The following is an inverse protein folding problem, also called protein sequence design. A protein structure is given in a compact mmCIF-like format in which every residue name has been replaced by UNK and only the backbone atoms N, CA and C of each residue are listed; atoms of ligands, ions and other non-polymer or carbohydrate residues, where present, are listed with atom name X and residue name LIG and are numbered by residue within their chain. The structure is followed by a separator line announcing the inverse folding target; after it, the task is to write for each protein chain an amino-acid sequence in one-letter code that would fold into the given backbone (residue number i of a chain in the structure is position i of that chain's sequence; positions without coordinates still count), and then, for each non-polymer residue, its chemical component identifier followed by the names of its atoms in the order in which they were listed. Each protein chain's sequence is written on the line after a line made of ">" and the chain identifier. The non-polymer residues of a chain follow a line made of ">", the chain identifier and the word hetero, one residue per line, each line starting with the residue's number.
data_IF_242388805179
#
_entry.id   IF_242388805179
#
_cell.length_a   1.000
_cell.length_b   1.000
_cell.length_c   1.000
_cell.angle_alpha   90.00
_cell.angle_beta   90.00
_cell.angle_gamma   90.00
#
_symmetry.space_group_name_H-M   'P 1'
#
loop_
_entity.id
_entity.type
_entity.pdbx_description
1 polymer ?
#
# COMPACT_ATOMS: atom_id res chain seq x y z
N UNK A 1 -16.38 3.71 9.99
CA UNK A 1 -15.48 3.02 11.11
C UNK A 1 -16.08 2.49 12.25
N UNK A 2 -16.89 2.96 12.60
CA UNK A 2 -18.10 2.71 13.91
C UNK A 2 -18.43 1.33 13.85
N UNK A 3 -18.56 0.94 12.76
CA UNK A 3 -19.35 -0.59 11.73
C UNK A 3 -18.29 -1.32 11.84
N UNK A 4 -17.11 -1.24 11.49
CA UNK A 4 -15.84 -1.98 11.24
C UNK A 4 -15.49 -2.30 12.71
N UNK A 5 -15.61 -0.99 13.45
CA UNK A 5 -14.99 -1.59 14.61
C UNK A 5 -16.16 -1.96 15.83
N UNK A 6 -17.04 -2.30 15.26
CA UNK A 6 -18.05 -3.32 16.47
C UNK A 6 -17.90 -4.82 15.52
N UNK A 7 -17.34 -4.70 14.46
CA UNK A 7 -17.70 -6.17 13.87
C UNK A 7 -16.16 -6.93 14.24
N UNK A 8 -15.32 -5.76 14.62
CA UNK A 8 -13.63 -6.40 14.92
C UNK A 8 -14.02 -6.67 16.71
N UNK A 9 -14.31 -5.93 17.30
CA UNK A 9 -14.25 -5.85 18.72
C UNK A 9 -15.35 -6.79 19.63
N UNK A 10 -16.89 -7.05 18.89
CA UNK A 10 -17.92 -7.30 19.43
C UNK A 10 -18.56 -8.52 18.32
N UNK A 11 -17.80 -8.90 17.26
CA UNK A 11 -18.69 -9.47 16.14
C UNK A 11 -17.73 -10.65 16.13
N UNK A 12 -16.82 -10.97 17.35
CA UNK A 12 -15.92 -12.28 17.26
C UNK A 12 -14.94 -12.37 15.92
N UNK A 13 -14.64 -11.24 15.19
CA UNK A 13 -14.38 -11.22 13.89
C UNK A 13 -12.57 -10.67 14.22
N UNK A 14 -11.48 -11.65 14.74
CA UNK A 14 -10.41 -11.14 14.87
C UNK A 14 -9.43 -10.84 13.59
N UNK A 15 -9.80 -9.67 13.19
CA UNK A 15 -9.02 -9.08 11.76
C UNK A 15 -7.09 -8.74 12.47
N UNK A 16 -6.45 -9.22 11.87
CA UNK A 16 -4.94 -9.10 11.68
C UNK A 16 -4.38 -8.29 10.49
N UNK A 17 -5.55 -7.95 9.15
CA UNK A 17 -5.67 -6.72 8.57
C UNK A 17 -6.67 -6.22 7.59
N UNK A 18 -6.43 -5.50 6.91
CA UNK A 18 -7.72 -4.77 6.62
C UNK A 18 -6.92 -4.28 5.65
N UNK A 19 -7.79 -4.79 4.09
CA UNK A 19 -7.15 -4.53 2.64
C UNK A 19 -8.13 -3.74 1.92
N UNK A 20 -7.78 -2.08 1.89
CA UNK A 20 -8.61 -1.39 0.76
C UNK A 20 -8.03 -1.33 -0.42
N UNK A 21 -8.99 -1.96 -1.40
CA UNK A 21 -8.56 -2.51 -2.79
C UNK A 21 -9.27 -1.17 -3.53
N UNK A 22 -8.21 -1.12 -4.79
CA UNK A 22 -8.70 0.07 -5.68
C UNK A 22 -8.76 1.60 -5.02
N UNK A 23 -8.03 1.89 -3.83
CA UNK A 23 -7.93 3.00 -3.21
C UNK A 23 -7.66 4.28 -4.63
N UNK A 24 -8.56 5.38 -4.58
CA UNK A 24 -8.14 6.91 -5.48
C UNK A 24 -7.54 7.60 -4.52
N UNK A 25 -6.30 7.90 -4.84
CA UNK A 25 -5.44 8.57 -3.97
C UNK A 25 -5.39 9.66 -4.87
N UNK A 26 -6.21 9.95 -6.11
CA UNK A 26 -6.12 11.57 -6.81
C UNK A 26 -7.05 12.12 -5.71
N UNK A 27 -8.14 11.64 -5.26
CA UNK A 27 -9.40 12.35 -4.52
C UNK A 27 -9.33 12.28 -3.20
N UNK A 28 -8.48 11.38 -3.03
CA UNK A 28 -8.06 11.43 -1.20
C UNK A 28 -7.25 12.80 -0.94
N UNK A 29 -7.39 12.96 0.53
CA UNK A 29 -7.09 14.00 1.47
C UNK A 29 -5.73 13.02 2.47
N UNK A 30 -5.11 13.92 3.14
CA UNK A 30 -3.92 13.72 3.67
C UNK A 30 -4.68 12.97 4.93
N UNK A 31 -5.89 14.14 5.07
CA UNK A 31 -6.85 14.19 6.56
C UNK A 31 -7.58 12.36 6.39
N UNK A 32 -8.05 12.07 5.19
CA UNK A 32 -8.18 10.91 5.00
C UNK A 32 -7.54 9.30 5.70
N UNK A 33 -6.28 9.55 5.14
CA UNK A 33 -5.04 8.43 5.33
C UNK A 33 -4.83 8.73 6.86
N UNK A 34 -4.84 9.51 7.35
CA UNK A 34 -4.66 9.83 9.01
C UNK A 34 -5.47 9.16 9.63
N UNK A 35 -6.85 9.40 9.31
CA UNK A 35 -7.79 8.57 9.89
C UNK A 35 -7.98 6.63 9.76
N UNK A 36 -7.55 6.35 8.96
CA UNK A 36 -6.69 5.45 8.60
C UNK A 36 -5.82 4.61 9.49
N UNK A 37 -4.95 5.40 9.41
CA UNK A 37 -3.62 5.58 10.70
C UNK A 37 -4.15 5.28 11.72
N UNK A 38 -4.78 6.40 12.23
CA UNK A 38 -5.28 6.38 13.66
C UNK A 38 -6.14 4.71 13.73
N UNK A 39 -7.04 4.85 12.71
CA UNK A 39 -7.46 3.31 12.90
C UNK A 39 -7.04 2.02 13.50
N UNK A 40 -6.22 2.23 11.94
CA UNK A 40 -5.16 0.85 12.44
C UNK A 40 -4.38 0.73 13.86
N UNK A 41 -4.16 1.79 14.52
CA UNK A 41 -3.28 2.19 15.64
C UNK A 41 -4.11 1.52 16.36
N UNK A 42 -5.47 2.18 16.77
CA UNK A 42 -6.59 2.16 17.85
C UNK A 42 -7.00 0.27 18.23
N UNK A 43 -6.97 0.00 16.55
CA UNK A 43 -7.92 -1.38 16.69
C UNK A 43 -6.64 -2.55 16.56
N UNK A 44 -5.10 -2.14 16.80
CA UNK A 44 -3.89 -2.91 16.56
C UNK A 44 -3.85 -4.18 14.85
N UNK A 45 -4.36 -3.00 13.64
CA UNK A 45 -4.61 -4.40 12.32
C UNK A 45 -3.71 -3.47 11.59
N UNK A 46 -2.69 -4.55 11.05
CA UNK A 46 -2.32 -3.90 9.32
C UNK A 46 -3.53 -3.39 8.34
N UNK A 47 -2.90 -2.47 7.73
CA UNK A 47 -4.12 -1.43 6.71
C UNK A 47 -3.33 -1.24 5.41
N UNK A 48 -3.60 -1.87 4.35
CA UNK A 48 -3.14 -2.16 3.46
C UNK A 48 -3.91 -1.50 2.44
N UNK A 49 -3.53 -0.73 1.48
CA UNK A 49 -4.10 -0.29 -0.45
C UNK A 49 -3.40 -0.50 -0.90
N UNK A 50 -4.31 -1.05 -2.13
CA UNK A 50 -3.72 -1.36 -3.57
C UNK A 50 -4.48 -0.03 -3.96
N UNK A 51 -3.71 0.17 -5.21
CA UNK A 51 -3.67 1.72 -6.40
C UNK A 51 -3.10 1.64 -7.53
N UNK A 52 -4.01 1.95 -8.67
CA UNK A 52 -3.39 1.80 -9.76
C UNK A 52 -3.18 3.09 -10.09
N UNK A 53 -1.90 3.32 -10.48
CA UNK A 53 -0.82 4.66 -10.86
C UNK A 53 -1.75 5.22 -11.99
N UNK A 54 -2.90 6.37 -12.41
CA UNK A 54 -2.77 7.35 -13.69
C UNK A 54 -2.36 8.38 -13.77
N UNK A 55 -2.51 8.88 -15.00
CA UNK A 55 -1.96 10.35 -15.06
C UNK A 55 -0.44 10.25 -16.18
N UNK A 56 -0.43 11.57 -16.75
CA UNK A 56 0.40 11.57 -18.01
C UNK A 56 2.11 11.39 -17.28
N UNK A 57 2.94 11.16 -17.93
CA UNK A 57 4.43 10.70 -17.35
C UNK A 57 5.23 11.57 -17.40
N UNK A 58 6.33 12.02 -16.41
CA UNK A 58 6.55 10.44 -15.79
C UNK A 58 5.93 10.85 -14.36
N UNK A 59 5.27 9.13 -14.31
CA UNK A 59 3.91 9.11 -12.83
C UNK A 59 4.96 8.71 -11.62
N UNK A 60 6.09 8.65 -11.64
CA UNK A 60 6.91 8.32 -10.43
C UNK A 60 8.31 9.49 -10.45
N UNK A 61 8.90 9.84 -9.03
CA UNK A 61 9.96 10.74 -8.78
C UNK A 61 11.17 10.43 -9.16
N UNK A 62 12.18 10.42 -8.76
CA UNK A 62 13.64 10.35 -9.15
C UNK A 62 13.63 9.24 -8.27
N UNK A 63 13.27 9.30 -6.72
CA UNK A 63 12.93 7.97 -5.78
C UNK A 63 12.36 6.86 -5.60
N UNK A 64 11.53 7.21 -7.03
CA UNK A 64 10.31 5.93 -7.07
C UNK A 64 9.53 6.18 -6.54
N UNK A 65 9.14 7.32 -5.86
CA UNK A 65 7.79 7.47 -5.03
C UNK A 65 6.41 7.85 -6.34
N UNK A 66 5.45 7.41 -6.59
CA UNK A 66 4.59 7.91 -7.33
C UNK A 66 4.12 9.45 -6.98
N UNK A 67 3.99 10.16 -7.85
CA UNK A 67 3.92 11.70 -7.78
C UNK A 67 2.85 11.93 -6.71
N UNK A 68 1.31 11.02 -6.69
CA UNK A 68 -0.02 11.48 -6.66
C UNK A 68 0.56 11.24 -4.96
N UNK A 69 1.39 10.17 -4.41
CA UNK A 69 1.57 9.71 -3.15
C UNK A 69 2.44 10.69 -2.03
N UNK A 70 3.08 11.90 -2.71
CA UNK A 70 3.87 12.45 -2.23
C UNK A 70 3.14 13.64 -0.50
N UNK A 71 2.13 13.75 -1.13
CA UNK A 71 1.50 14.24 0.17
C UNK A 71 0.81 13.69 1.06
N UNK A 72 0.85 12.26 1.25
CA UNK A 72 0.28 11.30 1.78
C UNK A 72 1.64 10.20 2.61
N UNK A 73 2.80 10.50 1.88
CA UNK A 73 3.85 9.80 2.61
C UNK A 73 4.14 10.46 3.79
N UNK A 74 3.76 11.19 5.14
CA UNK A 74 3.72 10.80 6.26
C UNK A 74 2.87 10.15 7.29
N UNK A 75 1.63 9.59 6.46
CA UNK A 75 0.66 8.98 7.06
C UNK A 75 1.19 7.79 6.19
N UNK A 76 2.12 6.89 5.48
CA UNK A 76 2.08 5.64 4.60
C UNK A 76 3.77 5.44 5.39
N UNK A 77 3.32 4.20 6.17
CA UNK A 77 4.43 3.65 7.18
C UNK A 77 5.43 2.57 6.12
N UNK A 78 5.07 1.62 5.14
CA UNK A 78 5.31 1.02 4.16
C UNK A 78 5.13 1.17 2.52
N UNK A 79 5.54 1.34 1.77
CA UNK A 79 5.46 1.92 0.29
C UNK A 79 6.26 0.99 -0.35
N UNK A 80 5.56 0.14 -1.51
CA UNK A 80 5.89 -1.27 -2.25
C UNK A 80 5.19 -0.66 -3.62
N UNK A 81 6.05 -0.30 -4.75
CA UNK A 81 5.52 -0.63 -5.89
C UNK A 81 5.90 -1.88 -6.75
N UNK A 82 4.70 -1.55 -7.60
CA UNK A 82 5.33 -3.02 -8.78
C UNK A 82 5.46 -2.04 -10.11
N UNK A 83 6.15 -3.12 -10.34
CA UNK A 83 6.38 -2.72 -12.23
C UNK A 83 6.68 -3.98 -12.89
N UNK A 84 6.29 -4.04 -13.94
CA UNK A 84 6.40 -4.98 -15.22
C UNK A 84 7.87 -5.01 -15.95
N UNK A 85 8.13 -6.28 -15.80
CA UNK A 85 10.18 -6.25 -16.68
C UNK A 85 9.78 -6.94 -17.41
N UNK A 86 8.91 -6.97 -18.21
CA UNK A 86 8.57 -7.94 -19.70
C UNK A 86 8.08 -9.00 -19.47
N UNK A 87 8.85 -9.84 -18.43
CA UNK A 87 8.36 -11.13 -18.12
C UNK A 87 8.06 -11.94 -16.92
N UNK A 88 7.98 -10.17 -16.01
CA UNK A 88 7.71 -11.14 -14.43
C UNK A 88 7.17 -9.20 -13.98
N UNK A 89 6.55 -9.52 -13.02
CA UNK A 89 5.87 -7.96 -11.82
C UNK A 89 7.30 -8.09 -11.01
N UNK A 90 8.34 -7.02 -10.90
CA UNK A 90 8.68 -6.82 -10.16
C UNK A 90 8.52 -6.13 -8.70
N UNK A 91 8.59 -6.71 -7.42
CA UNK A 91 8.48 -5.60 -6.27
C UNK A 91 9.68 -4.86 -5.53
N UNK A 92 9.38 -3.15 -5.71
CA UNK A 92 10.48 -2.43 -5.00
C UNK A 92 9.87 -1.93 -3.99
N UNK A 93 10.65 -1.99 -2.46
CA UNK A 93 10.22 -1.27 -1.37
C UNK A 93 11.01 0.10 -1.20
N UNK A 94 10.32 1.01 -1.50
CA UNK A 94 10.47 2.26 -1.66
C UNK A 94 10.65 3.16 -0.20
N UNK A 95 9.71 3.14 0.40
CA UNK A 95 9.51 3.39 1.77
C UNK A 95 9.33 2.01 2.83
N UNK A 96 10.04 2.21 3.77
CA UNK A 96 10.01 0.80 5.13
C UNK A 96 9.72 1.76 6.76
N UNK A 97 9.18 1.33 7.68
CA UNK A 97 8.94 1.82 8.65
C UNK A 97 10.34 2.27 9.30
N UNK A 98 11.25 1.10 9.83
CA UNK A 98 12.28 1.67 10.61
C UNK A 98 13.79 1.66 9.91
N UNK A 99 13.90 0.94 8.93
CA UNK A 99 14.95 0.95 8.34
C UNK A 99 14.57 1.01 6.89
N UNK A 100 16.01 1.49 6.01
CA UNK A 100 16.31 2.16 4.85
C UNK A 100 15.82 1.18 4.29
N UNK A 101 15.33 1.75 2.70
CA UNK A 101 14.31 0.73 1.82
C UNK A 101 15.05 0.29 1.36
N UNK A 102 14.86 -1.04 0.92
CA UNK A 102 15.55 -2.38 0.55
C UNK A 102 16.38 -2.29 -1.03
N UNK A 103 15.10 -1.07 -1.97
CA UNK A 103 14.54 -1.59 -3.45
C UNK A 103 13.97 -2.23 -3.53
N UNK A 104 14.61 -3.10 -4.96
CA UNK A 104 13.98 -3.94 -5.48
C UNK A 104 14.21 -5.04 -4.50
N UNK A 105 13.01 -6.09 -4.12
CA UNK A 105 12.94 -7.41 -3.49
C UNK A 105 12.68 -8.77 -4.39
N UNK A 106 13.67 -9.53 -4.11
CA UNK A 106 14.19 -10.98 -4.90
C UNK A 106 12.81 -11.64 -4.51
N UNK A 107 11.78 -11.27 -5.18
CA UNK A 107 10.12 -11.85 -5.27
C UNK A 107 10.08 -11.53 -7.28
N UNK A 108 9.37 -12.31 -7.67
CA UNK A 108 8.98 -11.99 -9.00
C UNK A 108 7.48 -13.10 -9.10
N UNK A 109 6.55 -12.01 -9.94
CA UNK A 109 5.12 -12.50 -9.95
C UNK A 109 5.05 -12.81 -10.91
N UNK A 110 4.39 -13.69 -11.53
CA UNK A 110 3.82 -14.00 -13.01
C UNK A 110 2.73 -12.43 -13.15
N UNK A 111 3.00 -12.21 -14.44
CA UNK A 111 2.19 -11.09 -14.54
C UNK A 111 0.70 -11.47 -14.94
N UNK A 112 0.56 -12.97 -15.22
CA UNK A 112 -1.12 -13.20 -15.78
C UNK A 112 -2.04 -13.85 -14.65
N UNK A 113 -0.96 -14.47 -13.53
CA UNK A 113 -1.74 -14.62 -12.69
C UNK A 113 -1.34 -14.08 -10.90
N UNK A 114 -0.54 -12.76 -11.37
CA UNK A 114 -0.26 -12.24 -10.24
C UNK A 114 0.34 -13.10 -9.10
N UNK A 115 0.83 -14.33 -9.19
CA UNK A 115 1.29 -15.50 -7.93
C UNK A 115 2.66 -15.36 -7.90
N UNK A 116 2.92 -16.09 -6.84
CA UNK A 116 4.65 -15.73 -6.98
C UNK A 116 5.40 -16.87 -7.72
N UNK A 117 6.20 -16.81 -8.97
CA UNK A 117 6.75 -17.26 -9.89
C UNK A 117 8.46 -18.02 -9.11
N UNK A 118 8.88 -16.50 -8.66
CA UNK A 118 10.35 -17.33 -8.05
C UNK A 118 10.95 -16.24 -6.37
N UNK A 119 11.35 -16.90 -5.91
CA UNK A 119 11.72 -16.40 -4.76
C UNK A 119 13.31 -16.12 -4.46
#
# INVERSE_FOLDING_TARGET
>A
FNSLEIMITQGQFAAEALIVDGYDFAEASADDLRKFREFAETMDIEVWFSASLRGNEPIFDKDGIPKVLKKFLDEIAVLITLSFKGEYIGLNLVKNRNVPPQGELPLKLDPATMLIAEE
#
